data_IF_677922020411
#
_entry.id   IF_677922020411
#
_cell.length_a   1.000
_cell.length_b   1.000
_cell.length_c   1.000
_cell.angle_alpha   90.00
_cell.angle_beta   90.00
_cell.angle_gamma   90.00
#
_symmetry.space_group_name_H-M   'P 1'
#
loop_
_entity.id
_entity.type
_entity.pdbx_description
1 polymer ?
#
# COMPACT_ATOMS: atom_id res chain seq x y z
N UNK A 1 -40.64 47.06 48.33
CA UNK A 1 -40.93 46.40 47.38
C UNK A 1 -39.54 46.62 46.37
N UNK A 2 -39.18 47.64 45.71
CA UNK A 2 -37.97 47.82 44.63
C UNK A 2 -36.54 47.04 45.06
N UNK A 3 -36.37 46.68 46.08
CA UNK A 3 -34.95 45.73 46.51
C UNK A 3 -34.99 44.45 46.22
N UNK A 4 -36.29 43.86 46.04
CA UNK A 4 -36.77 42.67 45.50
C UNK A 4 -36.52 42.33 43.84
N UNK A 5 -37.18 43.14 43.19
CA UNK A 5 -37.34 43.04 41.83
C UNK A 5 -35.79 42.79 41.46
N UNK A 6 -34.68 43.81 41.79
CA UNK A 6 -33.18 43.24 41.29
C UNK A 6 -32.38 42.52 41.27
N UNK A 7 -33.16 41.43 42.76
CA UNK A 7 -32.18 40.47 43.00
C UNK A 7 -33.52 39.29 42.21
N UNK A 8 -34.55 39.41 41.75
CA UNK A 8 -35.37 38.34 40.90
C UNK A 8 -34.63 38.62 39.50
N UNK A 9 -34.57 39.63 38.99
CA UNK A 9 -34.25 39.63 37.78
C UNK A 9 -32.66 39.41 37.42
N UNK A 10 -31.51 39.27 38.28
CA UNK A 10 -30.21 39.36 38.34
C UNK A 10 -30.27 37.89 38.33
N UNK A 11 -30.94 36.79 39.40
CA UNK A 11 -30.89 35.61 39.02
C UNK A 11 -31.51 35.10 37.84
N UNK A 12 -32.41 35.49 37.39
CA UNK A 12 -32.69 35.32 36.22
C UNK A 12 -32.00 35.60 35.16
N UNK A 13 -31.36 36.61 34.81
CA UNK A 13 -29.84 36.39 33.91
C UNK A 13 -29.14 35.71 33.86
N UNK A 14 -28.62 35.16 35.47
CA UNK A 14 -27.71 34.04 35.69
C UNK A 14 -28.01 32.74 35.42
N UNK A 15 -29.48 32.66 35.64
CA UNK A 15 -29.89 31.23 34.96
C UNK A 15 -29.91 31.00 33.03
N UNK A 16 -30.33 31.99 32.63
CA UNK A 16 -30.54 32.48 31.27
C UNK A 16 -28.97 32.35 30.63
N UNK A 17 -27.80 32.77 31.38
CA UNK A 17 -26.53 32.20 30.88
C UNK A 17 -25.87 31.02 31.19
N UNK A 18 -26.32 30.30 32.28
CA UNK A 18 -26.26 29.00 32.67
C UNK A 18 -26.88 28.31 31.71
N UNK A 19 -27.94 28.32 31.03
CA UNK A 19 -28.63 27.69 30.20
C UNK A 19 -27.81 27.80 28.78
N UNK A 20 -27.77 28.90 28.36
CA UNK A 20 -27.10 29.40 27.10
C UNK A 20 -25.39 28.82 26.65
N UNK A 21 -24.87 28.69 28.21
CA UNK A 21 -23.69 27.75 28.42
C UNK A 21 -24.06 26.42 28.31
N UNK A 22 -25.40 25.50 28.73
CA UNK A 22 -25.44 24.14 28.97
C UNK A 22 -25.72 24.05 27.20
N UNK A 23 -26.36 25.01 26.55
CA UNK A 23 -27.18 24.43 24.98
C UNK A 23 -25.52 25.35 23.97
N UNK A 24 -24.41 25.66 24.48
CA UNK A 24 -23.26 26.08 23.70
C UNK A 24 -22.48 24.97 23.45
N UNK A 25 -22.44 23.77 24.67
CA UNK A 25 -21.76 22.65 24.88
C UNK A 25 -22.58 21.33 24.37
N UNK A 26 -23.62 21.54 23.70
CA UNK A 26 -24.22 20.16 23.23
C UNK A 26 -23.53 20.10 21.50
N UNK A 27 -22.19 19.97 21.40
CA UNK A 27 -22.01 19.38 19.96
C UNK A 27 -22.12 17.89 20.05
N UNK A 28 -22.94 18.07 19.46
CA UNK A 28 -23.62 16.64 19.06
C UNK A 28 -22.33 16.39 18.10
N UNK A 29 -21.19 15.20 18.61
CA UNK A 29 -20.04 14.47 17.82
C UNK A 29 -20.90 13.66 16.97
N UNK A 30 -21.24 13.68 15.71
CA UNK A 30 -21.86 12.79 14.97
C UNK A 30 -20.72 12.06 14.76
N UNK A 31 -20.89 10.76 14.87
CA UNK A 31 -20.09 9.53 14.82
C UNK A 31 -19.51 9.69 13.33
N UNK A 32 -18.21 10.65 12.63
CA UNK A 32 -17.95 10.98 11.28
C UNK A 32 -17.35 9.87 11.07
N UNK A 33 -18.62 9.14 10.00
CA UNK A 33 -18.41 7.98 8.97
C UNK A 33 -17.60 8.39 7.71
N UNK A 34 -16.07 7.84 7.36
CA UNK A 34 -15.40 8.15 6.22
C UNK A 34 -16.35 7.39 5.37
N UNK A 35 -16.66 7.89 4.09
CA UNK A 35 -16.91 7.57 2.67
C UNK A 35 -16.50 7.75 1.57
N UNK A 36 -15.74 7.33 0.59
CA UNK A 36 -15.71 7.87 -0.48
C UNK A 36 -14.83 6.98 -1.60
N UNK A 37 -14.78 7.45 -2.95
CA UNK A 37 -14.20 6.53 -3.98
C UNK A 37 -13.18 7.58 -5.14
N UNK A 38 -12.37 6.69 -6.11
CA UNK A 38 -11.31 7.59 -6.69
C UNK A 38 -12.37 8.31 -7.45
N UNK A 39 -13.82 8.24 -8.05
CA UNK A 39 -14.72 9.39 -8.42
C UNK A 39 -14.56 10.58 -7.33
N UNK A 40 -14.74 10.66 -6.87
CA UNK A 40 -14.57 11.45 -5.79
C UNK A 40 -13.58 11.82 -5.18
N UNK A 41 -12.43 11.05 -4.88
CA UNK A 41 -10.94 11.59 -4.99
C UNK A 41 -10.38 12.96 -5.75
N UNK A 42 -9.86 14.13 -5.58
CA UNK A 42 -9.36 15.31 -5.80
C UNK A 42 -7.57 15.05 -6.00
N UNK A 43 -6.68 15.70 -6.29
CA UNK A 43 -5.23 16.04 -5.92
C UNK A 43 -5.40 16.57 -4.53
N UNK A 44 -6.55 17.34 -4.15
CA UNK A 44 -5.97 17.84 -2.48
C UNK A 44 -6.76 17.14 -1.53
N UNK A 45 -7.56 15.39 -1.77
CA UNK A 45 -8.11 14.74 -1.02
C UNK A 45 -6.97 12.95 -0.63
N UNK A 46 -5.71 13.70 -1.80
CA UNK A 46 -4.61 12.57 -1.31
C UNK A 46 -3.24 12.95 -1.13
N UNK A 47 -2.50 12.60 -0.32
CA UNK A 47 -1.26 12.51 0.39
C UNK A 47 0.00 11.52 -0.64
N UNK A 48 0.73 11.86 -1.21
CA UNK A 48 1.91 11.36 -1.62
C UNK A 48 2.92 11.40 -1.67
N UNK A 49 3.71 10.59 -1.11
CA UNK A 49 4.66 10.61 -0.59
C UNK A 49 6.14 9.46 -1.25
N UNK A 50 7.26 9.64 -1.07
CA UNK A 50 8.23 8.97 -1.64
C UNK A 50 8.13 8.91 -3.22
N UNK A 51 7.98 7.43 -4.01
CA UNK A 51 8.03 7.52 -5.18
C UNK A 51 6.48 7.63 -6.04
N UNK A 52 5.86 7.91 -4.89
CA UNK A 52 4.03 8.15 -5.47
C UNK A 52 4.04 8.96 -5.89
N UNK A 53 3.08 9.22 -7.60
CA UNK A 53 2.57 9.41 -8.24
C UNK A 53 1.45 9.54 -9.37
N UNK A 54 0.75 10.36 -9.44
CA UNK A 54 -0.42 10.39 -10.54
C UNK A 54 0.41 9.81 -12.16
N UNK A 55 -0.55 8.63 -12.70
CA UNK A 55 -0.04 8.22 -14.01
C UNK A 55 -1.26 8.18 -14.83
N UNK A 56 -1.99 8.83 -15.35
CA UNK A 56 -3.07 8.55 -16.27
C UNK A 56 -4.26 8.52 -16.10
N UNK A 57 -4.65 8.63 -14.42
CA UNK A 57 -5.97 8.38 -13.64
C UNK A 57 -5.84 7.17 -12.42
N UNK A 58 -4.74 6.75 -12.67
CA UNK A 58 -4.30 5.60 -11.19
C UNK A 58 -2.94 6.32 -10.49
N UNK A 59 -2.78 5.76 -9.20
CA UNK A 59 -2.20 6.03 -8.60
C UNK A 59 -0.70 5.27 -9.21
N UNK A 60 0.81 5.30 -8.60
CA UNK A 60 2.09 4.22 -9.02
C UNK A 60 2.31 4.77 -7.50
N UNK A 61 2.64 3.89 -7.16
CA UNK A 61 3.46 3.32 -5.84
C UNK A 61 5.00 3.44 -6.14
N UNK A 62 5.88 2.74 -7.15
CA UNK A 62 7.12 2.86 -7.43
C UNK A 62 7.17 3.38 -8.72
N UNK A 63 8.94 3.90 -9.20
CA UNK A 63 9.04 4.37 -10.11
C UNK A 63 9.21 3.37 -10.98
N UNK A 64 9.16 4.04 -12.35
CA UNK A 64 10.20 3.28 -13.86
C UNK A 64 11.59 3.35 -13.89
N UNK A 65 12.55 2.65 -12.71
CA UNK A 65 13.52 2.69 -12.79
C UNK A 65 14.11 1.31 -13.02
N UNK A 66 15.50 1.42 -13.84
CA UNK A 66 16.42 0.46 -13.65
C UNK A 66 17.00 -0.42 -12.92
N UNK A 67 17.12 -1.78 -12.75
CA UNK A 67 17.70 -2.92 -11.80
C UNK A 67 19.36 -2.23 -11.57
N UNK A 68 19.90 -2.30 -10.07
CA UNK A 68 19.37 -2.77 -9.19
C UNK A 68 18.71 -1.24 -8.30
N UNK A 69 17.76 -0.76 -8.31
CA UNK A 69 17.07 0.16 -7.37
C UNK A 69 15.58 -0.50 -6.35
N UNK A 70 15.90 0.22 -5.74
CA UNK A 70 14.70 -0.08 -4.30
C UNK A 70 14.14 1.20 -4.11
N UNK A 71 12.96 1.79 -4.36
CA UNK A 71 12.40 2.47 -3.87
C UNK A 71 11.39 2.38 -3.13
N UNK A 72 10.13 3.41 -2.35
CA UNK A 72 9.33 3.17 -1.91
C UNK A 72 8.37 4.29 -1.53
N UNK A 73 7.30 4.31 -2.29
CA UNK A 73 5.89 5.26 -2.11
C UNK A 73 4.90 4.89 -1.97
N UNK A 74 4.18 5.69 -1.02
CA UNK A 74 2.74 5.97 0.28
C UNK A 74 1.77 6.67 -0.89
N UNK A 75 0.48 6.51 -0.63
CA UNK A 75 -0.34 7.50 -1.29
C UNK A 75 -1.29 7.14 0.53
N UNK A 76 -1.86 8.04 0.81
CA UNK A 76 -3.02 7.98 1.74
C UNK A 76 -4.30 9.06 1.68
N UNK A 77 -5.16 8.65 1.77
CA UNK A 77 -6.49 9.70 1.80
C UNK A 77 -6.22 10.61 2.82
N UNK A 78 -6.00 12.57 2.67
CA UNK A 78 -5.90 13.63 3.72
C UNK A 78 -6.01 13.98 4.86
N UNK A 79 -7.14 13.36 5.08
CA UNK A 79 -8.26 13.35 6.31
C UNK A 79 -7.81 11.94 6.74
N UNK A 80 -7.70 11.81 8.50
CA UNK A 80 -7.59 11.20 9.10
C UNK A 80 -9.36 10.76 9.29
N UNK A 81 -9.13 9.48 9.86
CA UNK A 81 -10.57 8.56 9.44
C UNK A 81 -10.61 8.39 11.02
N UNK A 82 -11.96 8.90 11.78
CA UNK A 82 -12.16 8.21 13.49
C UNK A 82 -11.90 6.32 13.09
N UNK A 83 -11.09 5.43 13.85
CA UNK A 83 -11.09 4.47 13.80
C UNK A 83 -12.34 3.88 15.09
N UNK A 84 -11.80 4.42 16.43
CA UNK A 84 -11.97 4.17 18.02
C UNK A 84 -13.71 4.68 18.58
N UNK A 85 -14.63 4.32 18.76
CA UNK A 85 -15.98 5.53 18.95
C UNK A 85 -15.49 6.02 20.02
N UNK A 86 -15.50 7.59 20.53
CA UNK A 86 -15.40 8.16 21.53
C UNK A 86 -16.12 7.49 23.03
N UNK A 87 -15.59 7.37 23.94
CA UNK A 87 -15.73 6.71 25.03
C UNK A 87 -16.04 4.92 25.56
N UNK A 88 -16.40 4.48 24.16
CA UNK A 88 -16.36 3.03 24.57
C UNK A 88 -15.49 2.47 24.00
N UNK A 89 -14.54 3.07 23.04
CA UNK A 89 -13.00 2.84 22.18
C UNK A 89 -13.60 1.01 21.61
N UNK A 90 -15.14 1.34 21.19
CA UNK A 90 -15.03 0.06 20.69
C UNK A 90 -14.83 0.85 18.84
N UNK A 91 -14.12 -0.57 18.08
CA UNK A 91 -13.68 0.20 16.89
C UNK A 91 -15.36 0.05 15.77
N UNK A 92 -14.87 0.36 14.68
CA UNK A 92 -15.46 1.10 13.57
C UNK A 92 -15.44 -0.11 12.47
N UNK A 93 -16.66 -0.32 12.25
CA UNK A 93 -17.20 -1.32 11.46
C UNK A 93 -16.18 -0.39 10.31
N UNK A 94 -15.67 -1.62 9.29
CA UNK A 94 -15.53 -0.72 7.31
C UNK A 94 -14.59 -1.51 6.39
N UNK A 95 -15.13 -1.25 5.32
CA UNK A 95 -14.80 -2.01 4.09
C UNK A 95 -13.72 -1.34 3.09
N UNK A 96 -13.68 -2.03 2.61
CA UNK A 96 -12.26 -1.13 1.86
C UNK A 96 -12.38 -1.73 0.41
N UNK A 97 -12.43 -1.42 -0.67
CA UNK A 97 -11.96 -2.25 -2.37
C UNK A 97 -11.04 -1.15 -3.28
N UNK A 98 -10.62 -2.66 -4.00
CA UNK A 98 -9.45 -1.72 -4.63
C UNK A 98 -8.60 -2.53 -6.00
N UNK A 99 -8.77 -2.21 -6.57
CA UNK A 99 -8.35 -2.68 -8.55
C UNK A 99 -6.95 -2.24 -8.52
N UNK A 100 -6.03 -3.20 -8.21
CA UNK A 100 -4.23 -3.06 -8.81
C UNK A 100 -3.76 -3.93 -9.43
N UNK A 101 -2.81 -3.22 -9.87
CA UNK A 101 -1.60 -4.13 -10.94
C UNK A 101 -0.17 -4.29 -10.89
N UNK A 102 0.52 -5.38 -10.66
CA UNK A 102 1.96 -5.45 -10.64
C UNK A 102 2.64 -5.68 -11.79
N UNK A 103 2.96 -5.16 -12.58
CA UNK A 103 3.66 -4.98 -13.78
C UNK A 103 4.97 -4.58 -13.91
N UNK A 104 6.06 -5.63 -14.73
CA UNK A 104 7.33 -5.74 -14.68
C UNK A 104 7.84 -5.07 -16.20
N UNK A 105 8.80 -4.23 -16.26
CA UNK A 105 9.65 -3.65 -17.43
C UNK A 105 10.54 -5.28 -18.05
N UNK A 106 11.07 -5.72 -16.63
CA UNK A 106 11.41 -7.21 -17.18
C UNK A 106 10.71 -8.19 -16.52
N UNK A 107 10.63 -9.21 -17.19
CA UNK A 107 9.93 -10.35 -17.07
C UNK A 107 10.69 -11.28 -16.13
N UNK A 108 11.90 -11.50 -15.93
CA UNK A 108 12.89 -11.64 -15.02
C UNK A 108 12.88 -11.26 -13.78
N UNK A 109 12.91 -10.01 -13.85
CA UNK A 109 12.75 -9.24 -12.34
C UNK A 109 11.63 -9.43 -11.52
N UNK A 110 11.54 -9.85 -10.29
CA UNK A 110 10.81 -9.42 -9.46
C UNK A 110 11.24 -9.62 -8.17
N UNK A 111 9.84 -8.87 -6.82
CA UNK A 111 9.72 -8.40 -5.29
C UNK A 111 9.68 -6.81 -5.25
N UNK A 112 9.57 -6.87 -3.94
CA UNK A 112 8.70 -5.60 -3.05
C UNK A 112 7.48 -6.05 -2.96
N UNK A 113 6.50 -5.07 -3.15
CA UNK A 113 5.24 -5.46 -3.70
C UNK A 113 4.57 -4.38 -2.46
N UNK A 114 2.95 -4.36 -2.46
CA UNK A 114 2.20 -3.47 -2.06
C UNK A 114 1.47 -3.67 -1.10
N UNK A 115 0.74 -3.14 -0.15
CA UNK A 115 0.47 -3.57 0.83
C UNK A 115 -0.98 -2.08 1.19
N UNK A 116 -2.57 -2.40 1.48
CA UNK A 116 -3.32 -1.48 1.59
C UNK A 116 -3.04 -1.19 3.24
N UNK A 117 -3.09 0.22 4.04
CA UNK A 117 -2.36 0.57 5.21
C UNK A 117 -3.37 1.29 5.69
N UNK A 118 -3.24 1.02 7.37
CA UNK A 118 -3.93 1.68 8.38
C UNK A 118 -2.74 2.20 8.96
N UNK A 119 -2.96 3.25 8.80
CA UNK A 119 -1.40 4.32 9.34
C UNK A 119 -2.17 5.43 10.70
N UNK A 120 -0.93 5.59 11.68
CA UNK A 120 -0.71 6.44 12.54
C UNK A 120 -1.11 7.70 12.19
N UNK A 121 -0.11 7.96 11.21
CA UNK A 121 0.35 9.22 10.84
C UNK A 121 0.59 9.41 9.17
N UNK A 122 0.20 10.49 8.87
CA UNK A 122 0.54 10.81 7.05
C UNK A 122 1.79 11.51 6.69
N UNK A 123 3.00 11.58 7.29
CA UNK A 123 4.37 11.95 6.63
C UNK A 123 5.29 11.17 6.87
N UNK A 124 5.17 9.81 7.48
CA UNK A 124 6.47 8.73 7.95
C UNK A 124 6.13 7.84 6.39
N UNK A 125 6.94 7.60 5.51
CA UNK A 125 7.16 6.56 4.86
C UNK A 125 8.66 5.57 5.16
N UNK A 126 8.32 4.34 5.41
CA UNK A 126 9.02 3.41 5.74
C UNK A 126 10.37 2.54 4.63
N UNK A 127 10.71 2.16 5.07
CA UNK A 127 12.25 1.33 4.00
C UNK A 127 11.39 0.59 2.76
N UNK A 128 12.15 1.02 1.81
CA UNK A 128 12.18 0.20 0.60
C UNK A 128 12.37 -1.31 0.40
N UNK A 129 12.59 -2.10 -0.45
CA UNK A 129 12.39 -3.75 -0.13
C UNK A 129 11.22 -4.61 -0.23
N UNK A 130 11.68 -5.51 1.00
CA UNK A 130 10.56 -6.12 1.23
C UNK A 130 9.75 -5.77 3.03
N UNK A 131 10.55 -4.57 3.03
CA UNK A 131 10.00 -3.51 4.29
C UNK A 131 8.28 -2.76 3.69
N UNK A 132 7.96 -2.57 2.57
CA UNK A 132 7.49 -2.52 1.21
C UNK A 132 6.54 -0.65 2.04
N UNK A 133 7.52 0.12 2.70
CA UNK A 133 7.51 0.87 3.05
C UNK A 133 6.36 1.62 4.20
N UNK A 134 6.33 0.17 5.00
CA UNK A 134 5.47 0.06 6.35
C UNK A 134 6.53 0.24 7.40
N UNK A 135 7.84 0.00 7.59
CA UNK A 135 8.61 -0.42 8.87
C UNK A 135 9.76 0.70 8.25
N UNK A 136 10.24 1.34 9.49
CA UNK A 136 11.78 1.76 9.24
C UNK A 136 12.82 2.22 10.45
N UNK A 137 14.02 2.90 9.89
CA UNK A 137 14.92 2.42 10.85
C UNK A 137 14.66 2.39 12.31
N UNK A 138 13.88 3.78 12.45
CA UNK A 138 13.49 3.88 14.00
C UNK A 138 13.09 2.96 14.94
N UNK A 139 11.84 2.01 14.08
CA UNK A 139 10.74 1.85 15.05
C UNK A 139 9.84 2.14 15.94
N UNK A 140 10.00 3.35 15.82
CA UNK A 140 9.08 4.19 16.65
C UNK A 140 8.10 5.18 15.36
N UNK A 141 6.86 5.20 15.33
CA UNK A 141 5.97 4.54 16.51
C UNK A 141 4.38 4.54 16.52
N UNK A 142 3.97 4.25 17.37
CA UNK A 142 1.74 4.34 16.97
C UNK A 142 1.26 3.34 16.19
N UNK A 143 1.82 1.92 15.87
CA UNK A 143 1.52 0.95 15.40
C UNK A 143 0.81 1.68 13.63
N UNK A 144 1.05 0.04 12.84
CA UNK A 144 0.05 0.13 12.00
C UNK A 144 -1.16 -0.90 11.74
N UNK A 145 -1.86 -1.64 10.84
CA UNK A 145 -2.33 -2.29 10.67
C UNK A 145 -2.04 -2.28 8.69
N UNK A 146 -1.54 -3.13 7.90
CA UNK A 146 -1.43 -3.55 6.81
C UNK A 146 -1.94 -5.01 6.31
N UNK A 147 -2.55 -4.97 4.67
CA UNK A 147 -2.68 -6.16 4.03
C UNK A 147 -1.99 -6.51 2.99
N UNK A 148 -0.92 -7.03 3.21
CA UNK A 148 0.27 -6.93 1.78
C UNK A 148 0.13 -7.83 0.99
N UNK A 149 0.52 -7.58 -0.29
CA UNK A 149 0.64 -8.32 -1.73
C UNK A 149 2.20 -8.42 -2.17
N UNK A 150 2.51 -9.68 -1.76
CA UNK A 150 3.89 -9.65 -1.82
C UNK A 150 4.27 -10.77 -2.92
N UNK A 151 5.16 -10.18 -3.96
CA UNK A 151 6.24 -10.69 -5.03
C UNK A 151 7.48 -11.38 -4.61
N UNK A 152 8.20 -11.51 -3.55
CA UNK A 152 9.14 -12.07 -2.91
C UNK A 152 9.06 -12.96 -1.94
N UNK A 153 10.08 -14.10 -1.74
CA UNK A 153 9.70 -14.68 -0.14
C UNK A 153 11.48 -14.20 0.39
N UNK A 154 10.94 -13.42 1.49
CA UNK A 154 12.15 -12.62 2.34
C UNK A 154 12.33 -13.80 3.60
N UNK A 155 13.10 -14.41 3.34
CA UNK A 155 12.68 -15.44 4.72
C UNK A 155 13.35 -14.79 6.09
N UNK A 156 13.47 -14.00 5.93
CA UNK A 156 13.67 -12.80 7.02
C UNK A 156 12.73 -12.23 8.04
N UNK A 157 10.95 -12.10 6.85
CA UNK A 157 10.02 -11.95 7.23
C UNK A 157 9.11 -13.19 7.37
N UNK A 158 9.61 -14.07 7.60
CA UNK A 158 9.05 -15.85 7.56
C UNK A 158 8.10 -16.17 6.29
N UNK A 159 8.01 -15.71 4.90
CA UNK A 159 7.58 -15.39 3.95
C UNK A 159 6.99 -17.73 3.73
N UNK A 160 5.71 -17.48 3.27
CA UNK A 160 5.32 -18.94 2.60
C UNK A 160 5.85 -19.19 1.14
N UNK A 161 5.89 -17.86 0.96
CA UNK A 161 6.06 -18.27 -1.05
C UNK A 161 6.26 -16.26 -1.31
N UNK A 162 6.70 -16.32 -2.46
CA UNK A 162 6.52 -14.97 -3.76
C UNK A 162 5.55 -14.86 -3.87
N UNK A 163 4.31 -14.89 -3.67
CA UNK A 163 2.97 -14.90 -4.28
C UNK A 163 1.83 -14.99 -3.18
N UNK A 164 1.67 -13.61 -2.09
CA UNK A 164 1.12 -14.03 -1.32
C UNK A 164 -0.16 -12.77 -0.66
N UNK A 165 -0.92 -12.75 0.30
CA UNK A 165 -1.65 -12.51 0.53
C UNK A 165 -1.36 -12.09 2.60
N UNK A 166 -0.91 -11.04 3.39
CA UNK A 166 -0.74 -11.35 4.63
C UNK A 166 -1.42 -10.37 5.38
N UNK A 167 -1.70 -10.16 6.52
CA UNK A 167 -2.14 -8.69 7.40
C UNK A 167 -0.85 -9.21 8.29
N UNK A 168 -0.12 -7.31 8.03
CA UNK A 168 0.71 -6.82 9.36
C UNK A 168 0.69 -6.33 10.48
N UNK A 169 0.68 -6.63 11.24
CA UNK A 169 0.23 -6.49 12.78
C UNK A 169 1.42 -5.44 13.60
N UNK A 170 1.73 -4.18 13.14
CA UNK A 170 3.47 -3.35 13.31
C UNK A 170 4.09 -4.51 12.66
N UNK A 171 4.52 -5.14 12.16
CA UNK A 171 5.38 -6.02 12.20
C UNK A 171 5.47 -6.69 10.34
N UNK A 172 6.52 -6.86 9.96
CA UNK A 172 6.38 -7.60 8.58
C UNK A 172 6.01 -9.24 8.78
N UNK A 173 6.16 -9.67 9.95
CA UNK A 173 6.19 -10.91 9.76
C UNK A 173 4.53 -10.89 10.52
N UNK A 174 3.81 -11.88 8.62
CA UNK A 174 2.18 -11.59 9.37
C UNK A 174 1.54 -12.74 9.76
N UNK A 175 1.15 -12.70 11.00
CA UNK A 175 -0.13 -13.75 12.14
C UNK A 175 -0.98 -14.47 10.79
N UNK A 176 -1.07 -14.19 9.71
CA UNK A 176 -2.43 -14.51 8.79
C UNK A 176 -1.93 -14.30 7.63
N UNK A 177 -1.76 -15.55 6.82
CA UNK A 177 -0.89 -15.40 5.16
C UNK A 177 -2.01 -16.34 4.64
N UNK A 178 -1.91 -16.18 3.29
CA UNK A 178 -2.72 -17.08 2.75
C UNK A 178 -1.85 -17.09 1.20
N UNK A 179 -1.68 -18.67 0.56
CA UNK A 179 -0.93 -18.82 -0.80
C UNK A 179 -1.74 -17.81 -1.98
N UNK A 180 -1.75 -17.28 -2.41
CA UNK A 180 -2.86 -16.31 -3.84
C UNK A 180 -2.51 -17.45 -4.78
N UNK A 181 -1.53 -18.43 -4.65
CA UNK A 181 -2.09 -19.90 -5.96
C UNK A 181 -3.22 -20.68 -5.63
N UNK A 182 -3.45 -20.71 -4.52
CA UNK A 182 -4.82 -21.60 -3.70
C UNK A 182 -5.67 -21.33 -4.49
N UNK A 183 -5.79 -19.89 -4.85
CA UNK A 183 -7.04 -19.34 -5.87
C UNK A 183 -6.83 -18.72 -7.11
N UNK A 184 -5.92 -19.64 -7.48
CA UNK A 184 -5.62 -19.06 -9.21
C UNK A 184 -4.85 -18.03 -9.25
N UNK A 185 -4.23 -16.73 -8.19
CA UNK A 185 -3.97 -15.88 -8.79
C UNK A 185 -2.38 -15.33 -8.81
N UNK A 186 -1.79 -14.97 -9.27
CA UNK A 186 -0.63 -14.46 -9.69
C UNK A 186 -0.79 -12.86 -9.41
N UNK A 187 0.26 -12.43 -8.50
CA UNK A 187 0.23 -11.08 -8.71
C UNK A 187 1.22 -10.26 -9.71
N UNK A 188 2.32 -11.08 -10.59
CA UNK A 188 3.32 -10.71 -11.23
C UNK A 188 3.21 -10.69 -12.40
N UNK A 189 0.91 -11.07 -12.63
CA UNK A 189 1.24 -11.75 -13.88
C UNK A 189 0.70 -10.23 -14.72
N UNK A 190 0.61 -9.14 -14.21
CA UNK A 190 0.11 -7.67 -14.70
C UNK A 190 -1.51 -7.81 -14.98
N UNK A 191 -2.10 -8.35 -15.05
CA UNK A 191 -3.66 -8.83 -14.71
C UNK A 191 -4.17 -7.56 -13.63
N UNK A 192 -5.35 -7.22 -13.30
CA UNK A 192 -5.93 -6.39 -12.59
C UNK A 192 -6.13 -7.19 -11.75
N UNK A 193 -5.85 -7.39 -10.24
CA UNK A 193 -6.19 -7.58 -8.96
C UNK A 193 -6.87 -6.94 -8.75
N UNK A 194 -8.24 -7.55 -8.16
CA UNK A 194 -9.59 -6.78 -7.02
C UNK A 194 -8.98 -7.20 -5.70
N UNK A 195 -9.16 -6.52 -4.66
CA UNK A 195 -9.28 -7.04 -3.50
C UNK A 195 -10.76 -6.13 -2.62
N UNK A 196 -11.04 -7.26 -1.50
CA UNK A 196 -11.53 -6.61 -0.53
C UNK A 196 -11.48 -6.86 0.83
N UNK A 197 -11.03 -6.22 1.56
CA UNK A 197 -11.02 -5.89 2.87
C UNK A 197 -11.91 -5.32 4.11
N UNK A 198 -12.81 -6.20 4.71
CA UNK A 198 -13.68 -5.40 5.95
C UNK A 198 -13.43 -6.01 7.24
N UNK A 199 -13.58 -5.12 7.90
CA UNK A 199 -13.38 -5.47 9.28
C UNK A 199 -14.98 -5.10 9.79
N UNK A 200 -15.63 -6.26 11.12
CA UNK A 200 -16.98 -5.51 11.34
C UNK A 200 -16.26 -5.46 12.90
N UNK A 201 -16.75 -4.29 13.14
CA UNK A 201 -16.26 -3.86 15.00
C UNK A 201 -17.13 -4.49 15.99
N UNK A 202 -18.14 -4.86 15.37
CA UNK A 202 -19.16 -5.71 16.53
C UNK A 202 -18.78 -7.16 16.85
N UNK A 203 -18.19 -7.97 15.91
CA UNK A 203 -18.40 -9.29 15.79
C UNK A 203 -16.66 -9.89 15.85
N UNK A 204 -15.96 -8.49 15.83
CA UNK A 204 -14.55 -8.44 15.51
C UNK A 204 -13.85 -9.85 13.99
N UNK A 205 -14.37 -9.35 12.89
CA UNK A 205 -14.12 -10.73 12.20
C UNK A 205 -13.53 -9.85 11.35
N UNK A 206 -12.38 -9.99 10.71
CA UNK A 206 -11.83 -9.34 9.63
C UNK A 206 -11.48 -10.63 8.67
N UNK A 207 -11.89 -10.09 7.41
CA UNK A 207 -11.86 -10.36 5.75
C UNK A 207 -11.59 -10.07 4.83
N UNK A 208 -10.36 -11.17 4.46
CA UNK A 208 -10.01 -10.38 2.56
C UNK A 208 -10.27 -11.44 1.95
N UNK A 209 -10.54 -10.35 0.85
CA UNK A 209 -11.11 -11.60 -0.39
C UNK A 209 -10.16 -11.13 -1.58
N UNK A 210 -9.97 -11.64 -2.91
CA UNK A 210 -9.29 -11.46 -3.91
C UNK A 210 -9.56 -12.07 -5.03
N UNK A 211 -9.56 -11.76 -6.14
CA UNK A 211 -10.13 -12.12 -7.84
C UNK A 211 -9.38 -11.27 -8.77
N UNK A 212 -9.65 -12.07 -9.99
CA UNK A 212 -9.51 -11.21 -11.32
C UNK A 212 -10.37 -10.78 -11.80
N UNK A 213 -11.96 -11.41 -11.18
CA UNK A 213 -13.13 -11.05 -11.43
C UNK A 213 -13.02 -9.64 -10.61
N UNK A 214 -14.40 -8.68 -11.17
CA UNK A 214 -14.94 -7.46 -10.55
C UNK A 214 -16.23 -8.01 -9.60
N UNK A 215 -16.66 -9.24 -9.93
CA UNK A 215 -17.01 -9.76 -8.26
C UNK A 215 -16.58 -10.16 -7.65
N UNK A 216 -17.05 -9.84 -6.23
CA UNK A 216 -16.41 -10.21 -5.05
C UNK A 216 -16.98 -11.81 -4.93
N UNK A 217 -15.86 -12.83 -3.85
CA UNK A 217 -15.74 -14.09 -3.93
C UNK A 217 -17.11 -14.28 -2.55
N UNK A 218 -17.82 -15.13 -2.50
CA UNK A 218 -18.85 -15.49 -1.44
C UNK A 218 -18.56 -15.73 -0.52
N UNK A 219 -17.27 -16.53 -0.81
CA UNK A 219 -16.66 -16.84 0.66
C UNK A 219 -15.12 -16.00 0.34
N UNK A 220 -14.77 -15.16 1.55
CA UNK A 220 -13.28 -14.44 1.75
C UNK A 220 -12.79 -15.84 1.70
N UNK A 221 -10.89 -15.31 1.14
CA UNK A 221 -9.87 -16.10 1.16
C UNK A 221 -9.12 -16.47 2.42
N UNK A 222 -9.05 -15.33 3.41
CA UNK A 222 -8.79 -15.26 4.80
C UNK A 222 -10.56 -14.79 5.66
N UNK A 223 -10.58 -15.48 6.64
CA UNK A 223 -11.35 -14.98 7.57
C UNK A 223 -11.10 -15.44 9.10
N UNK A 224 -10.66 -13.88 10.15
CA UNK A 224 -10.47 -15.26 11.26
C UNK A 224 -10.86 -13.50 12.46
N UNK A 225 -10.77 -13.61 13.74
CA UNK A 225 -11.13 -13.12 14.34
C UNK A 225 -9.77 -11.84 14.77
N UNK A 226 -10.06 -10.81 14.84
CA UNK A 226 -8.72 -9.96 15.08
C UNK A 226 -9.44 -8.61 15.76
N UNK A 227 -8.43 -8.78 16.70
CA UNK A 227 -9.37 -7.41 18.28
C UNK A 227 -7.80 -6.14 17.71
N UNK A 228 -8.95 -5.76 16.75
CA UNK A 228 -8.30 -4.18 16.02
C UNK A 228 -7.89 -2.86 17.44
N UNK A 229 -8.46 -3.20 18.21
CA UNK A 229 -8.37 -1.77 19.19
C UNK A 229 -6.70 -2.05 19.83
N UNK A 230 -5.88 -3.25 19.67
CA UNK A 230 -4.66 -3.11 20.04
C UNK A 230 -3.81 -2.41 19.00
N UNK A 231 -4.02 -2.16 17.81
CA UNK A 231 -3.30 -1.58 16.78
C UNK A 231 -3.65 -0.59 16.08
N UNK A 232 -4.48 0.15 16.88
CA UNK A 232 -5.38 1.56 16.19
C UNK A 232 -5.18 2.71 17.40
N UNK A 233 -4.97 3.82 16.80
CA UNK A 233 -5.49 4.92 17.45
C UNK A 233 -6.97 5.29 17.41
N UNK A 234 -7.36 6.00 18.03
CA UNK A 234 -8.41 7.22 17.88
C UNK A 234 -8.61 7.58 16.23
N UNK A 235 -7.53 7.82 15.92
CA UNK A 235 -8.08 8.49 14.36
C UNK A 235 -7.14 7.82 13.49
N UNK A 236 -7.02 7.17 12.42
CA UNK A 236 -5.56 6.66 11.73
C UNK A 236 -6.31 7.03 10.24
N UNK A 237 -4.99 7.26 9.19
CA UNK A 237 -4.93 7.45 8.05
C UNK A 237 -4.99 5.99 7.37
N UNK A 238 -5.65 6.31 6.27
CA UNK A 238 -5.95 5.18 5.53
C UNK A 238 -5.66 5.20 3.57
N UNK A 239 -4.86 3.93 2.99
CA UNK A 239 -4.13 3.81 1.57
C UNK A 239 -3.64 3.14 1.66
N UNK A 240 -2.05 3.40 0.86
CA UNK A 240 -1.13 2.46 0.44
C UNK A 240 0.34 2.73 0.20
N UNK A 241 0.92 1.50 0.26
CA UNK A 241 1.75 1.76 0.25
C UNK A 241 2.83 0.33 -0.41
N UNK A 242 4.32 0.94 -0.87
CA UNK A 242 4.85 -0.63 -2.00
C UNK A 242 6.17 0.20 -1.75
N UNK A 243 6.83 -0.93 -2.85
CA UNK A 243 7.99 -0.94 -2.88
C UNK A 243 8.56 -1.51 -3.56
N UNK A 244 9.98 -1.03 -4.94
CA UNK A 244 11.09 -2.45 -5.27
C UNK A 244 11.94 -3.05 -4.10
N UNK A 245 12.30 -4.29 -4.65
CA UNK A 245 13.30 -5.07 -3.74
C UNK A 245 14.32 -5.47 -4.82
N UNK A 246 15.17 -4.49 -5.02
CA UNK A 246 16.08 -4.20 -6.48
C UNK A 246 15.39 -4.49 -7.73
N UNK A 247 14.09 -4.54 -7.55
CA UNK A 247 13.40 -4.85 -9.23
C UNK A 247 12.77 -3.98 -10.06
N UNK A 248 12.27 -4.32 -11.31
CA UNK A 248 11.48 -3.28 -12.06
C UNK A 248 9.77 -3.15 -12.03
N UNK A 249 9.39 -3.61 -10.71
CA UNK A 249 7.90 -4.06 -10.62
C UNK A 249 7.36 -2.32 -10.32
N UNK A 250 6.19 -2.11 -11.45
CA UNK A 250 5.33 -0.71 -10.82
C UNK A 250 4.45 -1.33 -10.70
N UNK A 251 4.01 -1.05 -9.42
CA UNK A 251 2.69 -1.05 -8.75
C UNK A 251 1.70 -0.04 -8.83
N UNK A 252 0.42 0.05 -9.57
CA UNK A 252 -0.18 0.86 -10.09
C UNK A 252 -1.24 0.41 -9.16
N UNK A 253 -2.11 0.94 -8.46
CA UNK A 253 -3.72 1.41 -7.98
C UNK A 253 -4.80 2.11 -8.81
N UNK A 254 -5.49 1.18 -9.54
CA UNK A 254 -6.36 1.39 -10.76
C UNK A 254 -7.76 1.95 -10.11
N UNK A 255 -8.28 2.12 -8.73
CA UNK A 255 -9.17 1.75 -8.07
C UNK A 255 -8.97 1.88 -6.93
N UNK A 256 -9.81 2.50 -6.23
CA UNK A 256 -10.51 2.65 -4.98
C UNK A 256 -11.15 3.08 -4.00
N UNK A 257 -12.32 2.03 -3.23
CA UNK A 257 -12.90 3.17 -2.65
C UNK A 257 -12.98 2.36 -0.94
N UNK A 258 -13.50 3.51 0.16
CA UNK A 258 -13.19 3.00 1.03
C UNK A 258 -14.58 3.56 2.01
N UNK A 259 -15.17 2.71 2.98
CA UNK A 259 -16.11 3.33 3.51
C UNK A 259 -16.44 2.50 5.35
N UNK A 260 -16.49 3.61 6.37
CA UNK A 260 -16.77 2.86 8.00
C UNK A 260 -17.49 3.92 8.45
N UNK A 261 -17.98 2.82 9.21
CA UNK A 261 -19.25 3.24 10.01
C UNK A 261 -19.50 2.45 11.51
N UNK A 262 -19.74 3.60 12.76
CA UNK A 262 -19.96 2.96 14.09
C UNK A 262 -21.50 2.33 14.08
N UNK A 263 -21.33 1.31 15.12
CA UNK A 263 -22.78 0.30 14.90
C UNK A 263 -23.27 1.28 16.27
N UNK A 264 -24.56 2.06 15.67
CA UNK A 264 -25.39 2.95 16.43
C UNK A 264 -26.06 1.81 17.39
N UNK A 265 -25.87 1.84 18.81
CA UNK A 265 -26.50 1.30 19.83
C UNK A 265 -27.92 1.10 19.71
N UNK A 266 -28.78 1.19 19.03
CA UNK A 266 -30.60 1.93 18.85
C UNK A 266 -30.74 1.49 17.54
N UNK A 267 -30.53 0.34 17.02
CA UNK A 267 -31.81 -0.06 16.33
C UNK A 267 -31.66 -1.59 16.00
N UNK A 268 -32.79 -2.39 16.26
CA UNK A 268 -32.68 -3.59 15.83
C UNK A 268 -33.18 -4.28 14.69
N UNK A 269 -32.02 -3.66 13.46
CA UNK A 269 -32.61 -3.98 12.18
C UNK A 269 -31.18 -4.17 11.88
N UNK A 270 -31.30 -5.76 11.29
CA UNK A 270 -30.42 -6.34 10.32
C UNK A 270 -29.95 -5.39 9.19
N UNK A 271 -29.05 -4.59 8.56
CA UNK A 271 -28.62 -4.17 7.34
C UNK A 271 -27.21 -4.16 7.62
N UNK A 272 -26.82 -5.44 7.27
CA UNK A 272 -25.36 -5.63 6.87
C UNK A 272 -24.68 -4.77 5.90
N UNK A 273 -23.73 -4.39 5.34
CA UNK A 273 -22.64 -3.32 4.58
C UNK A 273 -23.51 -3.18 3.45
N UNK A 274 -24.21 -2.32 2.77
CA UNK A 274 -24.17 -2.31 1.63
C UNK A 274 -23.13 -2.43 0.71
N UNK A 275 -24.22 -3.14 -0.04
CA UNK A 275 -22.99 -3.84 -1.29
C UNK A 275 -22.64 -2.67 -2.17
N UNK A 276 -21.32 -2.09 -2.27
CA UNK A 276 -20.81 -1.05 -2.71
C UNK A 276 -20.97 -1.84 -4.55
N UNK A 277 -21.49 -0.26 -5.66
CA UNK A 277 -21.46 -1.16 -6.56
C UNK A 277 -19.83 -1.27 -7.59
N UNK A 278 -19.83 -2.12 -8.63
CA UNK A 278 -18.64 -2.17 -9.33
C UNK A 278 -17.91 -0.92 -10.07
N UNK A 279 -17.55 -1.11 -10.13
CA UNK A 279 -16.55 0.41 -11.12
C UNK A 279 -16.78 0.43 -12.39
N UNK A 280 -17.26 2.04 -12.56
CA UNK A 280 -17.20 2.24 -13.76
C UNK A 280 -16.08 1.77 -14.85
N UNK A 281 -16.15 1.44 -16.06
CA UNK A 281 -14.95 0.93 -16.92
C UNK A 281 -14.81 2.32 -17.60
N UNK A 282 -14.28 3.70 -16.94
CA UNK A 282 -13.80 4.93 -17.74
C UNK A 282 -12.55 5.49 -17.76
N UNK A 283 -11.53 5.24 -18.27
CA UNK A 283 -10.71 5.91 -18.46
C UNK A 283 -11.07 7.62 -17.67
N UNK A 284 -10.50 8.02 -16.79
CA UNK A 284 -10.26 9.52 -16.46
C UNK A 284 -9.48 10.41 -17.32
N UNK A 285 -10.28 10.47 -18.59
CA UNK A 285 -9.74 11.47 -19.79
C UNK A 285 -10.29 13.28 -19.03
N UNK A 286 -9.57 14.02 -18.73
CA UNK A 286 -9.31 15.54 -18.40
C UNK A 286 -10.08 16.17 -19.50
N UNK A 287 -11.22 16.04 -19.66
CA UNK A 287 -11.22 17.90 -20.81
C UNK A 287 -10.37 19.13 -21.07
N UNK A 288 -9.35 18.73 -20.77
CA UNK A 288 -8.55 20.12 -21.64
C UNK A 288 -7.37 19.79 -21.55
N UNK A 289 -6.28 18.79 -23.04
CA UNK A 289 -5.68 18.90 -23.01
C UNK A 289 -5.10 19.75 -24.60
N UNK A 290 -4.54 20.76 -24.53
CA UNK A 290 -4.14 21.69 -26.04
C UNK A 290 -3.23 21.04 -26.78
N UNK A 291 -3.52 20.25 -28.06
CA UNK A 291 -3.20 20.04 -29.08
C UNK A 291 -1.83 20.62 -29.32
N UNK A 292 -0.45 20.04 -28.59
CA UNK A 292 0.66 20.56 -29.23
C UNK A 292 1.11 19.34 -29.82
N UNK A 293 1.04 19.59 -31.12
CA UNK A 293 1.63 19.11 -32.23
C UNK A 293 2.98 18.77 -32.13
N UNK A 294 3.50 17.07 -31.63
CA UNK A 294 5.03 16.71 -31.46
C UNK A 294 5.52 16.32 -32.97
N UNK A 295 6.72 17.10 -33.26
CA UNK A 295 7.40 17.09 -34.50
C UNK A 295 7.65 15.50 -35.27
N UNK A 296 7.71 15.54 -36.01
CA UNK A 296 7.64 14.06 -36.58
C UNK A 296 9.42 14.11 -36.41
N UNK A 297 9.52 12.20 -36.08
CA UNK A 297 10.50 11.76 -35.98
C UNK A 297 12.00 11.86 -37.12
N UNK A 298 13.53 12.51 -36.28
CA UNK A 298 14.35 12.19 -37.57
C UNK A 298 14.56 11.15 -38.26
N UNK A 299 14.78 10.80 -39.73
CA UNK A 299 15.25 9.65 -39.89
C UNK A 299 16.98 9.62 -39.47
N UNK A 300 17.42 8.26 -39.48
CA UNK A 300 18.63 7.81 -39.17
C UNK A 300 19.68 8.15 -40.29
N UNK A 301 20.63 8.35 -40.45
CA UNK A 301 21.71 8.57 -41.10
C UNK A 301 22.36 7.77 -42.45
N UNK A 302 21.74 7.78 -43.07
CA UNK A 302 21.93 6.50 -45.01
C UNK A 302 23.09 7.09 -45.06
N UNK A 303 23.86 6.16 -45.10
CA UNK A 303 25.25 7.24 -45.62
C UNK A 303 24.91 6.69 -47.01
N UNK A 304 25.75 7.52 -47.91
CA UNK A 304 25.96 7.79 -49.49
C UNK A 304 27.44 7.69 -50.03
N UNK A 305 28.01 6.76 -51.17
CA UNK A 305 28.93 6.48 -51.67
C UNK A 305 29.75 7.03 -52.65
N UNK A 306 31.23 7.22 -53.24
CA UNK A 306 31.53 7.97 -53.85
C UNK A 306 32.73 8.79 -53.79
N UNK A 307 33.91 8.78 -54.32
CA UNK A 307 34.53 8.38 -55.05
C UNK A 307 36.17 8.72 -55.12
N UNK A 308 37.00 7.77 -55.23
CA UNK A 308 37.43 7.02 -56.11
C UNK A 308 38.61 6.30 -55.99
N UNK A 309 39.11 4.86 -56.35
CA UNK A 309 40.00 4.35 -57.14
C UNK A 309 40.58 3.10 -57.22
N UNK A 310 40.47 2.14 -58.33
CA UNK A 310 41.20 0.88 -58.79
C UNK A 310 41.61 -0.67 -58.10
N UNK A 311 41.12 -1.23 -58.85
CA UNK A 311 42.04 -2.68 -59.37
C UNK A 311 41.34 -3.46 -58.69
N UNK A 312 40.73 -4.52 -58.86
CA UNK A 312 40.85 -5.94 -59.09
C UNK A 312 41.60 -6.97 -58.42
N UNK A 313 40.91 -8.04 -58.19
CA UNK A 313 40.88 -8.91 -58.06
C UNK A 313 39.57 -10.45 -57.63
N UNK A 314 39.43 -11.22 -58.41
CA UNK A 314 38.90 -12.57 -58.70
C UNK A 314 39.03 -13.82 -57.50
N UNK A 315 38.32 -14.21 -56.54
CA UNK A 315 37.86 -15.64 -56.55
C UNK A 315 36.92 -15.85 -55.61
N UNK A 316 35.24 -16.30 -56.24
CA UNK A 316 35.00 -17.79 -55.67
C UNK A 316 35.04 -18.42 -54.34
N UNK A 317 33.72 -17.84 -53.46
CA UNK A 317 33.32 -19.24 -52.65
C UNK A 317 34.01 -20.37 -52.52
N UNK A 318 33.93 -21.07 -51.32
CA UNK A 318 33.68 -22.48 -51.05
C UNK A 318 32.70 -22.77 -49.61
N UNK A 319 31.91 -23.80 -49.97
CA UNK A 319 31.30 -23.89 -48.42
C UNK A 319 31.73 -25.37 -47.63
N UNK A 320 31.74 -25.21 -46.36
CA UNK A 320 32.06 -26.42 -45.77
C UNK A 320 30.56 -27.39 -45.47
N UNK A 321 30.83 -28.21 -45.74
CA UNK A 321 30.26 -29.49 -45.50
C UNK A 321 30.59 -30.55 -44.54
N UNK A 322 29.57 -31.37 -43.78
CA UNK A 322 29.85 -32.63 -42.71
C UNK A 322 30.58 -32.60 -41.45
N UNK A 323 29.66 -33.00 -40.37
CA UNK A 323 29.91 -33.83 -39.32
C UNK A 323 30.91 -33.93 -39.09
N UNK A 324 31.89 -33.83 -38.14
CA UNK A 324 31.68 -34.34 -36.68
C UNK A 324 32.79 -33.33 -35.34
N UNK A 325 32.17 -32.53 -34.48
CA UNK A 325 32.70 -32.15 -33.58
C UNK A 325 31.36 -32.07 -32.50
N UNK A 326 31.24 -33.07 -31.66
CA UNK A 326 30.44 -33.27 -30.60
C UNK A 326 31.28 -33.36 -29.26
N UNK A 327 29.97 -33.23 -28.35
CA UNK A 327 30.56 -32.72 -26.83
C UNK A 327 30.47 -30.95 -26.67
N UNK A 328 30.14 -29.98 -25.55
CA UNK A 328 29.12 -30.49 -24.41
C UNK A 328 28.82 -29.33 -24.07
N UNK A 329 27.93 -29.69 -22.99
CA UNK A 329 27.24 -28.25 -22.48
C UNK A 329 28.30 -26.69 -21.97
N UNK A 330 28.29 -26.19 -21.75
CA UNK A 330 29.14 -24.65 -21.28
C UNK A 330 28.17 -24.52 -19.93
N UNK A 331 29.16 -24.88 -18.59
CA UNK A 331 29.04 -24.56 -17.71
C UNK A 331 28.74 -23.20 -17.26
N UNK A 332 27.94 -22.86 -16.60
CA UNK A 332 27.67 -21.26 -15.89
C UNK A 332 28.55 -21.01 -15.07
N UNK A 333 29.28 -20.15 -15.12
CA UNK A 333 30.53 -19.63 -13.98
C UNK A 333 29.81 -18.82 -12.83
N UNK A 334 28.74 -19.71 -12.16
CA UNK A 334 28.63 -18.85 -10.63
C UNK A 334 29.63 -18.43 -9.65
N UNK A 335 29.92 -17.07 -9.84
CA UNK A 335 30.91 -16.40 -8.99
C UNK A 335 30.13 -16.07 -7.22
N UNK A 336 30.74 -17.49 -6.56
CA UNK A 336 30.61 -17.04 -5.14
C UNK A 336 31.93 -16.83 -4.23
N UNK A 337 30.99 -15.29 -3.65
CA UNK A 337 32.20 -14.75 -2.93
C UNK A 337 31.65 -14.81 -1.83
N UNK A 338 32.70 -15.94 -1.23
CA UNK A 338 32.39 -16.75 0.40
C UNK A 338 33.91 -15.60 1.14
N UNK A 339 33.52 -14.44 2.24
CA UNK A 339 34.58 -14.15 3.01
C UNK A 339 33.44 -13.64 4.03
N UNK A 340 33.41 -13.95 5.35
CA UNK A 340 34.26 -14.88 6.02
C UNK A 340 34.26 -13.37 7.51
N UNK A 341 33.32 -13.49 8.51
CA UNK A 341 33.46 -13.04 9.72
C UNK A 341 34.17 -11.91 10.66
N UNK A 342 33.49 -11.21 11.03
CA UNK A 342 33.67 -9.93 11.79
C UNK A 342 32.61 -10.12 13.44
N UNK A 343 32.86 -10.95 14.32
CA UNK A 343 32.85 -11.48 15.49
C UNK A 343 32.92 -10.42 16.43
N UNK A 344 32.44 -9.34 16.93
CA UNK A 344 32.84 -8.40 17.99
C UNK A 344 31.97 -8.71 19.49
N UNK A 345 32.87 -9.57 20.07
CA UNK A 345 32.24 -10.31 21.47
C UNK A 345 32.86 -8.80 22.59
N UNK A 346 31.63 -7.88 23.07
CA UNK A 346 31.84 -7.40 24.13
C UNK A 346 31.69 -7.92 24.98
N UNK A 347 33.02 -7.91 25.80
CA UNK A 347 32.24 -9.22 27.39
C UNK A 347 32.26 -7.85 28.28
N UNK A 348 30.97 -8.23 29.37
CA UNK A 348 30.78 -7.06 30.08
C UNK A 348 31.72 -7.32 31.18
N UNK A 349 31.98 -6.39 31.89
CA UNK A 349 33.31 -6.25 33.00
C UNK A 349 32.08 -5.91 34.16
N UNK A 350 32.04 -7.18 35.20
CA UNK A 350 31.14 -7.21 36.26
C UNK A 350 32.33 -6.78 37.49
N UNK A 351 32.22 -4.82 37.66
CA UNK A 351 33.36 -5.10 39.06
C UNK A 351 32.61 -5.02 40.28
N UNK A 352 32.22 -6.30 40.60
CA UNK A 352 32.25 -6.19 42.49
C UNK A 352 33.43 -5.79 43.68
N UNK A 353 33.25 -4.70 43.84
CA UNK A 353 34.19 -4.49 45.25
C UNK A 353 33.95 -4.57 45.98
N UNK A 354 33.87 -5.21 47.28
CA UNK A 354 33.39 -5.18 48.82
C UNK A 354 34.22 -4.80 49.41
N UNK A 355 34.35 -4.06 50.95
CA UNK A 355 34.72 -4.10 52.05
C UNK A 355 36.51 -3.63 51.79
N UNK A 356 37.14 -2.81 52.79
CA UNK A 356 36.34 -2.48 54.26
C UNK A 356 36.65 -1.06 54.52
N UNK A 357 36.40 -0.21 55.29
CA UNK A 357 36.21 -0.05 56.73
C UNK A 357 35.21 0.27 57.30
#
# INVERSE_FOLDING_TARGET
>A
MLSLSSHFSRVSTFLLYLLLCFFNNLVIISAETAEFDFGTLTLSSMKLLGDAHLNNGSVRLTRDLAVPNSGAGRVLYSKPIRFLQTGTRSPASFSTFFSFSVTNLNPSSIGGGLAFVISPDDETLGNAGGFLGLVGDNGVGLGFVAVEFDTLMDVEFTDINGNHVGLDLNSMVSPQVGDLGAVDIDLKSGNLVNAWIEYNGSSRVFNISVSYSNLKPKVPFLSFPLDLDQYINDFMYVGFSGSTQGSTEIHSIEWWSFSSSFESSNSGSDSGPASVPPPPTTSLMNPTANSVKSPPPSLAPTGSDSNTSAQQKSTKSSSCHNQLCKQGPGAVAGVVTASAFGLAIFAEHSYNGVEIV
#
